data_IF_895728415335
#
_entry.id   IF_895728415335
#
_cell.length_a   1.000
_cell.length_b   1.000
_cell.length_c   1.000
_cell.angle_alpha   90.00
_cell.angle_beta   90.00
_cell.angle_gamma   90.00
#
_symmetry.space_group_name_H-M   'P 1'
#
loop_
_entity.id
_entity.type
_entity.pdbx_description
1 polymer ?
#
# COMPACT_ATOMS: atom_id res chain seq x y z
N UNK A 1 -5.82 -5.70 4.27
CA UNK A 1 -5.10 -4.58 4.27
C UNK A 1 -3.67 -4.29 4.23
N UNK A 2 -2.89 -4.21 3.31
CA UNK A 2 -1.25 -4.13 3.77
C UNK A 2 -1.25 -2.15 3.80
N UNK A 3 -1.13 -2.22 5.07
CA UNK A 3 -0.53 -0.57 5.07
C UNK A 3 0.89 -0.26 5.87
N UNK A 4 0.74 0.69 4.55
CA UNK A 4 2.34 1.30 4.46
C UNK A 4 2.53 3.14 4.94
N UNK A 5 3.40 3.18 5.32
CA UNK A 5 3.66 4.50 5.47
C UNK A 5 4.91 4.94 5.06
N UNK A 6 4.65 5.76 4.20
CA UNK A 6 6.27 7.14 3.77
C UNK A 6 6.16 8.03 4.55
N UNK A 7 7.71 8.23 4.61
CA UNK A 7 8.33 9.50 4.76
C UNK A 7 9.14 10.48 3.91
N UNK A 8 9.64 11.20 4.63
CA UNK A 8 10.82 11.72 3.47
C UNK A 8 12.01 11.06 2.78
N UNK A 9 13.04 11.38 2.03
CA UNK A 9 13.72 11.01 1.64
C UNK A 9 13.76 9.31 1.45
N UNK A 10 13.07 8.82 1.07
CA UNK A 10 12.84 7.78 0.71
C UNK A 10 12.05 6.57 2.10
N UNK A 11 12.42 6.70 2.65
CA UNK A 11 11.88 6.07 3.61
C UNK A 11 10.30 5.73 3.74
N UNK A 12 10.61 4.27 4.57
CA UNK A 12 8.82 3.41 3.98
C UNK A 12 8.70 2.44 5.15
N UNK A 13 7.65 2.94 6.05
CA UNK A 13 7.57 1.68 6.83
C UNK A 13 5.94 0.60 6.48
N UNK A 14 6.48 -0.70 6.97
CA UNK A 14 5.14 -1.21 6.24
C UNK A 14 5.02 -2.42 7.40
N UNK A 15 4.06 -3.29 7.63
CA UNK A 15 3.95 -4.26 8.20
C UNK A 15 4.25 -5.26 7.30
N UNK A 16 4.98 -6.58 8.56
CA UNK A 16 5.47 -7.56 7.64
C UNK A 16 5.22 -8.81 8.81
N UNK A 17 5.04 -10.17 8.60
CA UNK A 17 5.38 -10.97 9.31
C UNK A 17 6.53 -11.76 9.16
N UNK A 18 7.14 -11.95 10.72
CA UNK A 18 8.73 -12.61 10.67
C UNK A 18 8.78 -13.86 11.55
N UNK A 19 8.73 -14.92 11.64
CA UNK A 19 8.68 -15.89 12.51
C UNK A 19 7.00 -15.76 13.13
N UNK A 20 6.18 -15.96 12.46
CA UNK A 20 4.58 -15.79 13.34
C UNK A 20 4.67 -14.54 13.72
N UNK A 21 5.47 -13.72 13.71
CA UNK A 21 4.93 -12.16 14.33
C UNK A 21 4.96 -11.13 13.78
N UNK A 22 3.89 -10.37 13.91
CA UNK A 22 3.95 -9.20 12.94
C UNK A 22 4.67 -8.16 13.23
N UNK A 23 6.03 -7.29 12.49
CA UNK A 23 6.70 -6.69 12.62
C UNK A 23 6.64 -5.41 12.09
N UNK A 24 7.05 -4.41 12.48
CA UNK A 24 7.41 -3.15 11.09
C UNK A 24 8.40 -2.74 10.54
N UNK A 25 8.65 -3.18 9.01
CA UNK A 25 10.23 -2.80 8.62
C UNK A 25 10.00 -1.38 8.23
N UNK A 26 10.97 -1.09 8.36
CA UNK A 26 11.63 0.24 7.97
C UNK A 26 13.01 -0.31 6.84
N UNK A 27 12.52 0.72 5.42
CA UNK A 27 12.73 0.63 4.42
C UNK A 27 13.55 1.81 4.16
N UNK A 28 14.88 2.18 3.15
CA UNK A 28 15.19 3.66 2.51
C UNK A 28 15.38 3.20 1.29
N UNK A 29 15.16 3.92 0.21
CA UNK A 29 15.37 3.69 -1.13
C UNK A 29 15.18 2.61 -1.58
N UNK A 30 14.31 1.48 -1.31
CA UNK A 30 13.89 -0.23 -1.37
C UNK A 30 14.73 -0.71 -0.36
N UNK A 31 15.87 -0.65 0.14
CA UNK A 31 16.86 -1.63 0.74
C UNK A 31 16.08 -1.42 2.35
N UNK A 32 16.12 -2.70 3.02
CA UNK A 32 15.40 -2.80 4.51
C UNK A 32 17.10 -2.40 5.41
N UNK A 33 16.49 -1.18 5.87
CA UNK A 33 17.25 -1.07 7.40
C UNK A 33 16.99 -1.54 8.69
N UNK A 34 15.55 -1.81 8.92
CA UNK A 34 15.18 -2.40 10.37
C UNK A 34 14.14 -3.58 10.53
N UNK A 35 14.21 -4.29 11.08
CA UNK A 35 12.89 -4.92 11.45
C UNK A 35 12.64 -4.37 12.99
N UNK A 36 11.57 -3.64 13.19
CA UNK A 36 10.92 -2.96 14.44
C UNK A 36 10.01 -3.81 15.56
N UNK A 37 10.26 -4.16 16.22
CA UNK A 37 9.07 -4.75 16.86
C UNK A 37 8.09 -3.76 17.81
N UNK A 38 8.65 -2.56 18.01
CA UNK A 38 7.69 -1.37 18.45
C UNK A 38 7.87 0.02 17.73
N UNK A 39 6.96 1.01 17.81
CA UNK A 39 7.03 2.75 17.58
C UNK A 39 8.08 2.82 17.91
N UNK A 40 8.79 2.68 19.09
CA UNK A 40 9.67 3.27 19.58
C UNK A 40 10.84 3.10 18.88
N UNK A 41 11.19 1.67 18.33
CA UNK A 41 12.72 1.11 17.31
C UNK A 41 12.38 1.73 16.18
N UNK A 42 11.10 2.16 15.52
CA UNK A 42 11.13 2.44 14.22
C UNK A 42 11.29 4.24 14.43
N UNK A 43 11.02 5.18 16.04
CA UNK A 43 11.58 6.35 15.95
C UNK A 43 13.26 6.38 15.88
N UNK A 44 13.76 5.38 15.82
CA UNK A 44 15.00 5.35 16.22
C UNK A 44 15.92 5.44 14.58
N UNK A 45 15.22 5.49 13.55
CA UNK A 45 15.43 4.89 12.30
C UNK A 45 14.55 6.38 11.47
N UNK A 46 13.68 7.37 12.05
CA UNK A 46 12.86 8.11 10.60
C UNK A 46 12.18 8.81 11.78
N UNK A 47 11.68 10.15 11.85
CA UNK A 47 10.94 10.67 12.27
C UNK A 47 9.48 10.49 12.26
N UNK A 48 9.04 9.99 12.97
CA UNK A 48 7.35 10.09 13.06
C UNK A 48 6.60 11.00 13.04
N UNK A 49 7.04 12.27 12.47
CA UNK A 49 5.94 13.21 11.98
C UNK A 49 6.08 13.34 10.97
N UNK A 50 7.17 12.85 9.84
CA UNK A 50 7.38 12.89 8.48
C UNK A 50 6.87 11.59 7.94
N UNK A 51 5.99 10.59 8.84
CA UNK A 51 5.10 9.42 8.29
C UNK A 51 3.57 9.34 7.70
N UNK A 52 3.81 9.73 6.71
CA UNK A 52 2.64 9.83 6.21
C UNK A 52 1.52 8.13 5.51
N UNK A 53 0.57 8.00 6.69
CA UNK A 53 -0.42 6.62 6.01
C UNK A 53 -0.59 7.10 4.57
N UNK A 54 0.18 5.88 3.35
CA UNK A 54 -0.31 5.63 2.28
C UNK A 54 -1.44 4.38 2.17
N UNK A 55 -2.55 4.56 0.98
CA UNK A 55 -3.42 3.28 0.72
C UNK A 55 -3.22 3.33 -0.64
N UNK A 56 -3.06 2.33 -1.38
CA UNK A 56 -3.10 2.03 -2.56
C UNK A 56 -4.34 2.04 -3.45
N UNK A 57 -3.97 3.22 -4.62
CA UNK A 57 -6.16 3.70 -5.19
C UNK A 57 -6.46 1.88 -5.85
N UNK A 58 -7.37 1.87 -5.77
CA UNK A 58 -8.30 0.74 -5.90
C UNK A 58 -8.26 0.62 -7.65
N UNK A 59 -7.46 -0.39 -8.26
CA UNK A 59 -7.12 -0.35 -9.42
C UNK A 59 -8.68 -0.62 -10.18
N UNK A 60 -8.53 0.47 -11.35
CA UNK A 60 -9.76 0.65 -12.26
C UNK A 60 -10.33 -0.90 -12.98
N UNK A 61 -11.73 -1.12 -11.86
CA UNK A 61 -12.53 -2.56 -12.47
C UNK A 61 -12.73 -2.30 -14.35
N UNK A 62 -11.96 -3.55 -14.77
CA UNK A 62 -12.13 -3.75 -16.44
C UNK A 62 -13.87 -3.27 -16.58
N UNK A 63 -13.95 -2.47 -17.72
CA UNK A 63 -15.37 -1.91 -17.65
C UNK A 63 -15.54 -3.37 -18.64
N UNK A 64 -16.70 -3.70 -18.00
CA UNK A 64 -17.72 -4.87 -18.38
C UNK A 64 -18.23 -4.09 -19.81
N UNK A 65 -17.80 -5.06 -20.98
CA UNK A 65 -18.18 -4.74 -22.01
C UNK A 65 -19.75 -4.45 -22.12
N UNK A 66 -19.61 -3.12 -22.43
CA UNK A 66 -21.26 -2.45 -22.43
C UNK A 66 -21.70 -3.68 -23.40
N UNK A 67 -22.67 -4.63 -22.95
CA UNK A 67 -23.65 -5.11 -23.92
C UNK A 67 -23.89 -4.67 -25.31
N UNK A 68 -23.74 -5.15 -26.08
CA UNK A 68 -24.05 -4.40 -27.41
C UNK A 68 -25.93 -4.56 -27.62
N UNK A 69 -26.16 -3.15 -27.41
CA UNK A 69 -27.31 -3.24 -27.40
C UNK A 69 -27.92 -3.45 -28.53
N UNK A 70 -28.51 -4.61 -28.91
CA UNK A 70 -29.06 -5.57 -29.89
C UNK A 70 -30.22 -4.48 -30.28
N UNK A 71 -30.00 -3.45 -31.67
CA UNK A 71 -31.14 -2.61 -32.07
C UNK A 71 -32.08 -3.88 -32.88
N UNK A 72 -33.16 -3.85 -32.28
CA UNK A 72 -34.60 -4.98 -33.05
C UNK A 72 -35.07 -4.02 -33.98
N UNK A 73 -35.11 -3.91 -35.17
CA UNK A 73 -35.73 -3.29 -35.96
C UNK A 73 -36.99 -4.38 -36.77
N UNK A 74 -38.12 -4.15 -36.26
CA UNK A 74 -39.39 -4.46 -36.75
C UNK A 74 -39.25 -3.46 -37.42
N UNK A 75 -39.68 -3.77 -38.61
CA UNK A 75 -40.31 -3.14 -39.81
C UNK A 75 -41.54 -3.93 -39.86
N UNK A 76 -42.65 -3.00 -40.39
CA UNK A 76 -44.10 -4.47 -40.49
C UNK A 76 -44.62 -4.42 -41.76
#
# INVERSE_FOLDING_TARGET
>A
MDRRWVGLDGYEVVGVLRAGRQVLRVRRHGGTVADCTSVAEVARHVDLADLCEVIDFPARRPAKESAKARTSSHHR
#
